data_IF_985097837300
#
_entry.id   IF_985097837300
#
_cell.length_a   1.000
_cell.length_b   1.000
_cell.length_c   1.000
_cell.angle_alpha   90.00
_cell.angle_beta   90.00
_cell.angle_gamma   90.00
#
_symmetry.space_group_name_H-M   'P 1'
#
loop_
_entity.id
_entity.type
_entity.pdbx_description
1 polymer ?
#
# COMPACT_ATOMS: atom_id res chain seq x y z
N UNK A 1 -13.91 -12.37 -10.61
CA UNK A 1 -12.76 -12.26 -11.38
C UNK A 1 -11.68 -11.17 -9.95
N UNK A 2 -11.23 -12.26 -9.22
CA UNK A 2 -10.67 -11.43 -8.02
C UNK A 2 -9.21 -11.00 -8.74
N UNK A 3 -8.72 -9.39 -8.91
CA UNK A 3 -7.94 -9.25 -9.79
C UNK A 3 -6.67 -9.48 -9.29
N UNK A 4 -5.69 -9.61 -10.14
CA UNK A 4 -4.28 -10.70 -9.93
C UNK A 4 -3.73 -9.40 -8.83
N UNK A 5 -3.83 -7.52 -9.19
CA UNK A 5 -3.31 -7.20 -8.30
C UNK A 5 -4.00 -7.06 -6.79
N UNK A 6 -4.98 -7.34 -6.46
CA UNK A 6 -4.95 -7.36 -5.30
C UNK A 6 -4.03 -8.38 -4.38
N UNK A 7 -4.12 -9.76 -4.73
CA UNK A 7 -3.47 -10.80 -4.80
C UNK A 7 -1.81 -10.15 -4.01
N UNK A 8 -1.51 -9.70 -5.03
CA UNK A 8 0.15 -8.96 -5.23
C UNK A 8 -0.12 -7.97 -3.74
N UNK A 9 -0.98 -7.09 -3.63
CA UNK A 9 -1.04 -5.90 -2.66
C UNK A 9 -0.83 -6.78 -1.31
N UNK A 10 -1.97 -7.91 -0.98
CA UNK A 10 -1.64 -8.94 0.01
C UNK A 10 -0.21 -9.36 0.76
N UNK A 11 0.26 -10.07 -0.70
CA UNK A 11 1.64 -10.72 -0.40
C UNK A 11 2.93 -9.77 -0.02
N UNK A 12 2.70 -9.03 -0.85
CA UNK A 12 3.72 -7.88 -0.45
C UNK A 12 3.43 -6.95 0.91
N UNK A 13 2.09 -7.08 1.55
CA UNK A 13 1.91 -6.23 2.51
C UNK A 13 2.72 -7.17 3.98
N UNK A 14 2.04 -8.47 3.65
CA UNK A 14 2.53 -9.55 4.57
C UNK A 14 4.27 -9.52 4.76
N UNK A 15 5.01 -9.82 4.10
CA UNK A 15 6.38 -9.66 3.46
C UNK A 15 6.79 -8.51 4.28
N UNK A 16 5.87 -7.26 4.05
CA UNK A 16 6.53 -5.67 4.35
C UNK A 16 6.65 -5.95 6.31
N UNK A 17 5.40 -6.09 6.56
CA UNK A 17 5.01 -6.61 7.96
C UNK A 17 6.03 -7.63 8.89
N UNK A 18 6.86 -8.29 7.84
CA UNK A 18 7.88 -9.78 8.46
C UNK A 18 7.11 -10.74 8.96
N UNK A 19 5.83 -10.88 8.02
CA UNK A 19 5.40 -12.04 8.14
C UNK A 19 5.95 -13.00 7.19
N UNK A 20 5.87 -14.43 7.59
CA UNK A 20 6.23 -15.54 6.36
C UNK A 20 5.23 -15.72 5.54
N UNK A 21 6.04 -15.41 4.19
CA UNK A 21 4.92 -15.74 3.00
C UNK A 21 5.35 -17.27 3.03
N UNK A 22 4.13 -18.07 3.26
CA UNK A 22 4.27 -19.37 3.15
C UNK A 22 4.55 -20.18 1.58
N UNK A 23 4.17 -19.29 0.87
CA UNK A 23 4.86 -19.70 -0.52
C UNK A 23 5.92 -18.61 -1.19
N UNK A 24 6.93 -19.09 -1.82
CA UNK A 24 7.22 -18.53 -2.66
C UNK A 24 7.31 -17.39 -3.66
N UNK A 25 6.95 -16.38 -3.11
CA UNK A 25 6.17 -15.19 -3.61
C UNK A 25 6.91 -14.84 -4.77
N UNK A 26 6.60 -15.35 -5.91
CA UNK A 26 6.72 -14.55 -7.23
C UNK A 26 6.76 -12.70 -7.77
N UNK A 27 7.48 -12.17 -7.36
CA UNK A 27 7.32 -10.58 -7.34
C UNK A 27 7.49 -10.59 -9.08
N UNK A 28 6.18 -9.65 -9.94
CA UNK A 28 6.24 -9.55 -11.11
C UNK A 28 7.17 -7.97 -10.75
N UNK A 29 7.68 -7.74 -12.71
CA UNK A 29 8.01 -6.60 -12.54
C UNK A 29 7.01 -5.31 -12.50
N UNK A 30 7.92 -4.07 -12.28
CA UNK A 30 6.78 -3.29 -12.15
C UNK A 30 6.31 -2.72 -13.58
N UNK A 31 4.88 -2.62 -14.06
CA UNK A 31 4.48 -1.76 -15.09
C UNK A 31 4.52 -0.42 -15.56
N UNK A 32 4.11 -0.10 -16.44
CA UNK A 32 4.42 1.39 -16.70
C UNK A 32 3.63 2.07 -15.82
N UNK A 33 4.41 2.97 -15.53
CA UNK A 33 3.57 4.50 -14.51
C UNK A 33 3.15 4.97 -14.47
N UNK A 34 3.19 5.90 -16.22
CA UNK A 34 2.71 6.80 -16.62
C UNK A 34 1.11 7.39 -16.45
N UNK A 35 0.21 6.11 -16.17
CA UNK A 35 -0.95 6.46 -16.39
C UNK A 35 -1.71 5.38 -15.06
N UNK A 36 -0.38 4.76 -14.15
CA UNK A 36 -0.62 3.73 -12.75
C UNK A 36 -1.93 4.37 -11.91
N UNK A 37 -2.82 3.43 -11.72
CA UNK A 37 -3.90 3.72 -10.81
C UNK A 37 -3.18 3.73 -9.20
N UNK A 38 -3.84 4.08 -8.73
CA UNK A 38 -3.30 4.31 -7.01
C UNK A 38 -2.77 2.98 -6.52
N UNK A 39 -3.86 1.99 -6.84
CA UNK A 39 -3.28 0.69 -5.90
C UNK A 39 -2.03 -0.07 -7.05
N UNK A 40 -1.70 0.71 -8.35
CA UNK A 40 0.15 0.08 -9.05
C UNK A 40 0.86 0.60 -8.12
N UNK A 41 0.61 2.17 -8.11
CA UNK A 41 1.71 3.08 -7.25
C UNK A 41 1.72 2.32 -5.95
N UNK A 42 1.17 2.00 -4.95
CA UNK A 42 0.71 1.08 -4.17
C UNK A 42 1.90 0.10 -4.14
N UNK A 43 1.42 -0.83 -4.80
CA UNK A 43 2.53 -2.46 -5.03
C UNK A 43 3.58 -1.83 -5.75
N UNK A 44 3.86 -0.84 -6.16
CA UNK A 44 5.44 -0.26 -6.78
C UNK A 44 5.93 0.05 -5.48
N UNK A 45 5.39 1.37 -4.51
CA UNK A 45 6.05 1.45 -3.40
C UNK A 45 6.50 0.40 -2.52
N UNK A 46 5.88 -0.49 -2.25
CA UNK A 46 6.17 -1.67 -1.54
C UNK A 46 7.13 -2.49 -1.88
N UNK A 47 6.95 -2.83 -3.47
CA UNK A 47 8.71 -3.20 -3.94
C UNK A 47 9.28 -2.36 -3.70
N UNK A 48 9.86 -1.36 -3.96
CA UNK A 48 10.58 -0.08 -3.98
C UNK A 48 11.26 0.04 -2.70
N UNK A 49 10.74 -0.47 -1.37
CA UNK A 49 10.69 -0.97 -0.27
C UNK A 49 11.63 -2.22 0.16
N UNK A 50 11.13 -2.87 0.21
CA UNK A 50 11.19 -4.48 -0.04
C UNK A 50 12.50 -4.89 -0.77
N UNK A 51 12.85 -4.10 -1.64
CA UNK A 51 14.32 -3.97 -2.82
C UNK A 51 14.84 -3.01 -2.57
N UNK A 52 14.88 -2.11 -1.36
CA UNK A 52 15.37 -0.84 -1.13
C UNK A 52 16.98 -0.79 -0.93
N UNK A 53 17.66 -2.08 -0.84
CA UNK A 53 18.95 -2.35 -0.98
C UNK A 53 19.31 -2.11 -2.16
N UNK A 54 18.68 -2.69 -3.26
CA UNK A 54 19.55 -2.95 -4.95
C UNK A 54 19.13 -1.69 -5.63
N UNK A 55 18.31 -0.11 -4.84
CA UNK A 55 18.36 0.85 -5.32
C UNK A 55 19.35 1.81 -4.85
N UNK A 56 19.50 2.91 -5.10
CA UNK A 56 20.23 4.07 -4.50
C UNK A 56 18.89 5.15 -4.30
N UNK A 57 18.99 4.95 -2.71
CA UNK A 57 17.72 5.48 -2.48
C UNK A 57 18.53 6.74 -0.96
N UNK A 58 18.22 8.06 -1.02
CA UNK A 58 18.98 9.34 -0.27
C UNK A 58 18.46 7.86 1.38
N UNK A 59 18.82 8.55 2.29
CA UNK A 59 18.01 8.22 3.86
C UNK A 59 16.89 9.11 4.00
N UNK A 60 16.80 10.23 3.06
CA UNK A 60 15.40 10.63 2.90
C UNK A 60 14.35 10.13 2.21
N UNK A 61 14.89 9.76 1.72
CA UNK A 61 13.75 9.12 0.25
C UNK A 61 13.46 7.51 1.10
N UNK A 62 14.07 7.05 0.92
CA UNK A 62 14.09 5.84 2.11
C UNK A 62 13.19 5.89 3.29
N UNK A 63 13.15 7.28 4.00
CA UNK A 63 12.14 7.40 5.01
C UNK A 63 10.50 8.01 4.52
N UNK A 64 10.65 8.57 3.63
CA UNK A 64 9.52 8.90 3.18
C UNK A 64 9.03 8.14 2.45
N UNK A 65 9.65 6.65 1.82
CA UNK A 65 9.18 5.76 1.11
C UNK A 65 8.23 4.47 2.43
N UNK A 66 9.41 4.24 3.45
CA UNK A 66 8.84 4.23 4.76
C UNK A 66 7.43 4.39 5.25
N UNK A 67 6.95 5.63 5.45
CA UNK A 67 5.96 6.44 5.53
C UNK A 67 4.71 5.78 4.77
N UNK A 68 5.32 6.04 3.31
CA UNK A 68 4.16 5.55 2.47
C UNK A 68 3.51 4.61 2.44
N UNK A 69 4.88 3.33 2.94
CA UNK A 69 4.43 2.06 2.64
C UNK A 69 3.50 1.80 4.12
N UNK A 70 3.30 2.23 5.25
CA UNK A 70 3.42 2.40 6.41
C UNK A 70 1.79 2.63 6.00
N UNK A 71 1.42 4.15 5.64
CA UNK A 71 -0.05 4.45 4.93
C UNK A 71 -1.12 3.56 4.05
N UNK A 72 0.05 2.52 3.44
CA UNK A 72 -0.26 1.71 2.63
C UNK A 72 -1.23 0.51 2.73
N UNK A 73 -0.07 -0.14 4.56
CA UNK A 73 -0.19 -1.10 5.00
C UNK A 73 -1.32 -0.88 5.71
N UNK A 74 -1.54 -0.37 6.43
CA UNK A 74 -2.14 0.16 7.52
C UNK A 74 -3.81 0.52 7.44
N UNK A 75 -3.58 1.51 6.60
CA UNK A 75 -4.88 2.46 5.86
C UNK A 75 -5.26 1.94 4.53
N UNK A 76 -4.67 2.52 3.60
CA UNK A 76 -5.35 2.02 2.40
C UNK A 76 -5.72 0.55 2.39
N UNK A 77 -4.94 -0.15 2.57
CA UNK A 77 -4.81 -1.68 2.40
C UNK A 77 -6.19 -2.35 3.36
N UNK A 78 -7.01 -2.12 4.04
CA UNK A 78 -8.26 -2.36 5.33
C UNK A 78 -9.73 -2.32 4.37
N UNK A 79 -9.89 -0.83 3.98
CA UNK A 79 -10.79 -1.08 3.29
C UNK A 79 -10.89 -1.11 1.82
N UNK A 80 -9.93 -1.44 1.20
CA UNK A 80 -9.44 -2.41 -0.16
C UNK A 80 -10.42 -3.27 0.32
N UNK A 81 -9.55 -4.31 0.87
CA UNK A 81 -10.32 -5.50 1.07
C UNK A 81 -11.43 -6.11 1.26
N UNK A 82 -11.69 -4.96 1.74
CA UNK A 82 -13.37 -5.14 2.28
C UNK A 82 -14.19 -4.18 1.49
N UNK A 83 -13.66 -3.80 0.08
CA UNK A 83 -14.58 -3.34 -0.89
C UNK A 83 -14.92 -3.94 -2.22
N UNK A 84 -14.34 -5.64 -1.94
CA UNK A 84 -14.29 -6.71 -2.94
C UNK A 84 -15.91 -7.39 -2.84
N UNK A 85 -16.78 -6.20 -1.86
CA UNK A 85 -18.35 -6.33 -2.04
C UNK A 85 -19.07 -5.03 -2.06
N UNK A 86 -19.43 -4.55 -3.54
CA UNK A 86 -19.60 -3.50 -3.66
C UNK A 86 -21.36 -2.77 -3.14
N UNK A 87 -21.63 -3.62 -2.68
CA UNK A 87 -22.75 -3.46 -1.75
C UNK A 87 -22.45 -2.28 -0.71
N UNK A 88 -21.06 -2.90 0.01
CA UNK A 88 -20.95 -2.31 1.01
C UNK A 88 -19.70 -0.86 0.58
N UNK A 89 -19.74 -0.47 -0.15
CA UNK A 89 -18.77 0.32 -0.54
C UNK A 89 -19.28 1.58 -0.03
N UNK A 90 -20.16 2.31 -0.14
CA UNK A 90 -20.44 3.84 -0.08
C UNK A 90 -20.25 3.98 1.59
N UNK A 91 -20.91 2.72 2.50
CA UNK A 91 -20.51 2.77 4.43
C UNK A 91 -18.59 2.71 4.37
N UNK A 92 -18.24 1.73 3.65
CA UNK A 92 -16.78 1.59 3.70
C UNK A 92 -16.07 2.75 3.28
N UNK A 93 -16.55 3.43 2.40
CA UNK A 93 -15.53 4.78 2.15
C UNK A 93 -15.67 5.72 3.61
N UNK A 94 -16.68 5.63 4.04
CA UNK A 94 -17.08 7.11 5.08
C UNK A 94 -16.06 6.45 6.20
N UNK A 95 -16.05 5.36 6.45
CA UNK A 95 -15.16 4.72 7.36
C UNK A 95 -13.62 4.66 7.11
N UNK A 96 -12.98 4.65 5.82
CA UNK A 96 -11.83 5.03 5.20
C UNK A 96 -11.37 6.64 5.69
N UNK A 97 -12.75 7.66 5.46
CA UNK A 97 -12.38 9.05 5.58
C UNK A 97 -12.21 9.25 6.87
N UNK A 98 -13.07 8.50 7.87
CA UNK A 98 -12.66 8.78 9.22
C UNK A 98 -11.14 8.09 9.85
N UNK A 99 -11.14 7.29 9.31
CA UNK A 99 -9.43 6.52 9.55
C UNK A 99 -8.60 7.41 9.01
N UNK A 100 -8.64 8.11 7.48
CA UNK A 100 -7.62 9.08 7.39
C UNK A 100 -7.43 10.45 8.19
N UNK A 101 -8.54 10.66 8.72
CA UNK A 101 -9.07 11.79 9.87
C UNK A 101 -8.05 11.50 11.20
N UNK A 102 -8.35 10.42 11.41
CA UNK A 102 -7.33 9.63 12.58
C UNK A 102 -5.94 9.47 12.55
N UNK A 103 -5.83 9.18 11.61
CA UNK A 103 -4.12 9.15 10.92
C UNK A 103 -3.70 10.62 11.13
N UNK A 104 -3.86 11.49 10.77
CA UNK A 104 -3.53 13.12 11.07
C UNK A 104 -2.65 12.98 12.25
N UNK A 105 -3.20 12.48 13.65
CA UNK A 105 -2.39 12.17 15.05
C UNK A 105 -1.25 11.22 14.41
N UNK A 106 -1.32 10.63 13.60
CA UNK A 106 -0.56 9.38 14.05
C UNK A 106 1.37 10.41 12.48
N UNK A 107 0.63 10.58 11.84
CA UNK A 107 1.53 11.42 10.95
C UNK A 107 1.00 12.64 9.84
N UNK A 108 0.81 13.70 10.61
CA UNK A 108 0.35 14.96 10.20
C UNK A 108 0.92 15.48 8.62
N UNK A 109 2.07 15.04 8.88
CA UNK A 109 2.55 15.72 7.12
C UNK A 109 2.32 14.60 6.24
N UNK A 110 1.83 13.10 6.05
CA UNK A 110 1.33 12.38 5.35
C UNK A 110 0.00 13.09 4.99
N UNK A 111 -0.58 13.32 6.23
CA UNK A 111 -2.34 13.44 6.12
C UNK A 111 -2.51 14.93 5.83
N UNK A 112 -1.93 15.51 5.37
CA UNK A 112 -2.17 17.01 4.83
C UNK A 112 -1.95 16.88 3.18
N UNK A 113 -0.82 16.14 2.72
CA UNK A 113 -0.38 15.76 1.48
C UNK A 113 -1.07 15.18 0.38
N UNK A 114 -2.20 14.55 0.94
CA UNK A 114 -3.40 13.95 0.40
C UNK A 114 -4.73 14.91 0.27
#
# INVERSE_FOLDING_TARGET
>A
MVRVDYRELIELSIVFLGGDAEKKIKIRPPGAMHRARWMDRAIYSLKLSLFSSQVKLSTKDKKELLDVCLFIVTIYFKPWLQCIWAVKTPYKYLCFLKSLKAYENVNESSSKAA
#
